data_IF_935770227073
#
_entry.id   IF_935770227073
#
_cell.length_a   1.000
_cell.length_b   1.000
_cell.length_c   1.000
_cell.angle_alpha   90.00
_cell.angle_beta   90.00
_cell.angle_gamma   90.00
#
_symmetry.space_group_name_H-M   'P 1'
#
loop_
_entity.id
_entity.type
_entity.pdbx_description
1 polymer ?
#
# COMPACT_ATOMS: atom_id res chain seq x y z
N UNK A 1 -10.69 -15.42 -22.05
CA UNK A 1 -10.76 -14.75 -20.66
C UNK A 1 -11.69 -15.64 -19.98
N UNK A 2 -10.90 -15.41 -19.02
CA UNK A 2 -11.27 -16.16 -17.83
C UNK A 2 -12.25 -15.50 -16.85
N UNK A 3 -13.90 -15.95 -16.71
CA UNK A 3 -15.03 -15.80 -15.68
C UNK A 3 -14.49 -15.68 -14.14
N UNK A 4 -14.72 -14.70 -13.63
CA UNK A 4 -14.26 -14.82 -12.16
C UNK A 4 -15.54 -14.37 -11.60
N UNK A 5 -16.19 -15.59 -10.95
CA UNK A 5 -17.12 -15.42 -9.67
C UNK A 5 -16.39 -14.59 -7.96
N UNK A 6 -17.18 -13.92 -8.26
CA UNK A 6 -16.67 -13.16 -6.38
C UNK A 6 -18.27 -12.67 -6.01
N UNK A 7 -19.04 -13.68 -5.13
CA UNK A 7 -19.79 -13.40 -4.83
C UNK A 7 -21.12 -14.18 -5.51
N UNK A 8 -21.86 -12.93 -5.67
CA UNK A 8 -22.91 -12.79 -6.46
C UNK A 8 -22.76 -11.76 -8.02
N UNK A 9 -21.50 -11.57 -8.24
CA UNK A 9 -21.35 -10.74 -8.94
C UNK A 9 -20.26 -11.73 -10.30
N UNK A 10 -20.52 -12.08 -11.98
CA UNK A 10 -19.39 -12.82 -12.24
C UNK A 10 -18.61 -11.65 -13.08
N UNK A 11 -17.48 -11.41 -12.56
CA UNK A 11 -16.32 -10.53 -13.28
C UNK A 11 -15.52 -11.37 -14.16
N UNK A 12 -15.26 -10.09 -15.41
CA UNK A 12 -14.52 -10.49 -16.46
C UNK A 12 -12.82 -10.50 -15.86
N UNK A 13 -11.87 -11.03 -16.07
CA UNK A 13 -10.25 -10.56 -15.30
C UNK A 13 -10.29 -9.40 -15.48
N UNK A 14 -10.74 -8.21 -16.23
CA UNK A 14 -10.02 -6.80 -16.01
C UNK A 14 -11.05 -6.11 -14.73
N UNK A 15 -12.21 -6.43 -14.73
CA UNK A 15 -13.29 -5.80 -12.97
C UNK A 15 -12.79 -6.61 -12.13
N UNK A 16 -12.18 -7.96 -11.94
CA UNK A 16 -11.24 -8.51 -10.70
C UNK A 16 -10.32 -7.93 -10.40
N UNK A 17 -9.43 -7.37 -11.84
CA UNK A 17 -8.46 -6.51 -11.22
C UNK A 17 -8.54 -5.30 -11.05
N UNK A 18 -9.68 -4.67 -11.18
CA UNK A 18 -9.95 -3.46 -10.73
C UNK A 18 -10.37 -3.35 -9.28
N UNK A 19 -11.17 -4.29 -8.83
CA UNK A 19 -11.49 -4.64 -7.65
C UNK A 19 -10.18 -5.35 -6.48
N UNK A 20 -9.23 -5.73 -6.92
CA UNK A 20 -8.38 -6.80 -6.30
C UNK A 20 -7.60 -5.10 -5.79
N UNK A 21 -7.11 -4.04 -7.54
CA UNK A 21 -6.50 -2.94 -6.87
C UNK A 21 -7.31 -1.83 -5.66
N UNK A 22 -8.39 -1.77 -6.06
CA UNK A 22 -8.96 -0.61 -4.77
C UNK A 22 -9.34 -1.50 -3.76
N UNK A 23 -9.32 -2.53 -3.18
CA UNK A 23 -8.78 -3.06 -2.06
C UNK A 23 -7.07 -3.24 -1.29
N UNK A 24 -6.24 -2.75 -2.09
CA UNK A 24 -4.98 -2.67 -2.35
C UNK A 24 -4.61 -1.03 -2.02
N UNK A 25 -5.48 -0.44 -2.84
CA UNK A 25 -5.40 1.20 -2.68
C UNK A 25 -5.97 1.51 -1.42
N UNK A 26 -6.87 1.04 -0.82
CA UNK A 26 -7.80 1.17 0.57
C UNK A 26 -7.07 0.79 1.47
N UNK A 27 -6.10 -0.52 1.68
CA UNK A 27 -4.74 -0.71 2.63
C UNK A 27 -3.45 0.20 2.55
N UNK A 28 -3.37 0.71 1.27
CA UNK A 28 -2.32 1.87 1.43
C UNK A 28 -2.50 3.10 1.75
N UNK A 29 -3.92 3.43 1.48
CA UNK A 29 -4.10 4.53 1.98
C UNK A 29 -4.58 4.55 3.86
N UNK A 30 -4.74 3.68 4.28
CA UNK A 30 -5.17 3.36 6.08
C UNK A 30 -3.56 3.06 6.01
N UNK A 31 -3.04 2.26 5.71
CA UNK A 31 -1.25 2.22 6.44
C UNK A 31 -0.48 3.67 6.31
N UNK A 32 -0.40 4.01 5.05
CA UNK A 32 0.23 5.59 4.95
C UNK A 32 -0.71 6.26 6.03
N UNK A 33 -1.79 6.69 6.09
CA UNK A 33 -2.37 7.35 7.05
C UNK A 33 -1.90 7.24 8.13
N UNK A 34 -1.93 6.13 8.55
CA UNK A 34 -1.57 5.53 10.18
C UNK A 34 -0.26 5.85 10.19
N UNK A 35 0.79 5.44 9.21
CA UNK A 35 2.17 5.32 9.77
C UNK A 35 2.46 6.99 9.66
N UNK A 36 1.92 8.25 8.89
CA UNK A 36 2.05 9.45 8.50
C UNK A 36 1.97 10.08 9.85
N UNK A 37 0.32 10.30 10.24
CA UNK A 37 -0.16 10.56 10.98
C UNK A 37 0.64 10.17 12.25
N UNK A 38 1.30 9.37 12.60
CA UNK A 38 1.71 8.69 14.02
C UNK A 38 3.05 9.35 14.07
N UNK A 39 3.97 8.87 13.22
CA UNK A 39 4.98 9.47 12.98
C UNK A 39 4.76 11.23 13.79
N UNK A 40 3.74 12.07 12.49
CA UNK A 40 3.74 13.57 12.88
C UNK A 40 3.42 14.18 14.58
N UNK A 41 2.73 12.97 14.93
CA UNK A 41 2.43 13.26 15.76
C UNK A 41 3.45 13.27 17.41
N UNK A 42 4.15 12.14 16.72
CA UNK A 42 5.54 12.12 17.74
C UNK A 42 6.59 13.29 17.77
N UNK A 43 6.45 14.28 16.34
CA UNK A 43 7.31 15.69 16.23
C UNK A 43 6.61 16.72 16.93
N UNK A 44 5.65 16.84 17.64
CA UNK A 44 4.79 18.15 18.14
C UNK A 44 4.96 18.25 19.67
N UNK A 45 5.36 19.00 20.21
CA UNK A 45 5.61 19.44 21.56
C UNK A 45 4.46 19.07 22.55
N UNK A 46 4.47 18.53 23.50
CA UNK A 46 3.42 18.65 24.49
C UNK A 46 2.14 19.76 24.80
N UNK A 47 2.86 21.09 24.38
CA UNK A 47 2.01 22.45 24.85
C UNK A 47 1.11 22.63 23.50
N UNK A 48 1.30 22.36 22.77
CA UNK A 48 0.33 22.81 21.73
C UNK A 48 -1.43 22.15 22.32
N UNK A 49 -2.05 23.05 21.50
CA UNK A 49 -3.56 22.93 21.95
C UNK A 49 -4.07 21.31 21.25
N UNK A 50 -4.82 20.52 21.63
CA UNK A 50 -5.02 18.71 21.37
C UNK A 50 -5.77 19.25 20.12
N UNK A 51 -6.60 19.99 19.88
CA UNK A 51 -7.29 20.54 18.52
C UNK A 51 -6.68 20.67 17.04
N UNK A 52 -5.58 21.42 17.47
CA UNK A 52 -4.52 21.67 16.36
C UNK A 52 -3.68 20.69 16.08
N UNK A 53 -2.98 19.45 16.98
CA UNK A 53 -2.39 18.79 16.70
C UNK A 53 -3.46 17.40 15.85
N UNK A 54 -4.69 16.99 16.28
CA UNK A 54 -5.94 16.34 15.62
C UNK A 54 -5.85 16.69 14.33
N UNK A 55 -6.35 17.70 14.04
CA UNK A 55 -6.58 18.43 12.76
C UNK A 55 -5.10 18.36 11.90
N UNK A 56 -3.96 18.74 11.85
CA UNK A 56 -2.84 18.41 11.32
C UNK A 56 -2.38 17.17 11.18
N UNK A 57 -2.82 16.19 12.35
CA UNK A 57 -2.78 14.68 11.81
C UNK A 57 -3.01 14.06 11.12
N UNK A 58 -4.77 14.51 11.10
CA UNK A 58 -5.81 14.17 10.04
C UNK A 58 -5.27 14.63 8.83
N UNK A 59 -5.02 15.59 8.22
CA UNK A 59 -4.78 16.53 7.01
C UNK A 59 -3.50 15.70 6.50
N UNK A 60 -2.28 15.75 7.32
CA UNK A 60 -1.33 15.33 6.96
C UNK A 60 -0.89 13.50 6.63
N UNK A 61 -1.61 13.07 7.64
CA UNK A 61 -2.34 11.59 7.31
C UNK A 61 -2.83 10.93 6.24
N UNK A 62 -4.33 11.57 6.07
CA UNK A 62 -4.91 11.72 4.92
C UNK A 62 -4.75 11.75 3.74
N UNK A 63 -3.66 13.01 3.28
CA UNK A 63 -3.02 13.13 2.31
C UNK A 63 -1.98 12.31 1.82
N UNK A 64 -1.07 12.06 3.09
CA UNK A 64 0.15 11.67 2.48
C UNK A 64 -0.66 10.03 2.24
N UNK A 65 -1.46 9.35 2.79
CA UNK A 65 -2.38 7.83 2.51
C UNK A 65 -3.41 8.11 0.95
N UNK A 66 -3.99 9.28 0.85
CA UNK A 66 -4.53 9.63 -0.54
C UNK A 66 -3.49 9.81 -1.66
N UNK A 67 -2.00 10.12 -1.65
CA UNK A 67 -0.63 10.34 -2.07
C UNK A 67 -0.52 8.49 -2.42
N UNK A 68 -0.15 8.09 -1.49
CA UNK A 68 -0.05 6.73 -1.41
C UNK A 68 -0.68 5.70 -2.16
N UNK A 69 -2.36 5.74 -1.61
CA UNK A 69 -3.76 5.32 -2.75
C UNK A 69 -3.35 5.87 -4.24
N UNK A 70 -2.94 6.90 -4.47
CA UNK A 70 -2.91 7.35 -5.84
C UNK A 70 -1.85 6.19 -6.93
N UNK A 71 -1.09 6.27 -6.13
CA UNK A 71 0.35 5.50 -6.74
C UNK A 71 0.03 3.77 -6.65
N UNK A 72 -0.73 3.34 -5.95
CA UNK A 72 -0.95 2.00 -5.74
C UNK A 72 -0.85 0.89 -6.93
N UNK A 73 -1.04 1.24 -8.02
CA UNK A 73 -1.07 1.41 -9.17
C UNK A 73 0.50 0.53 -9.79
N UNK A 74 1.32 1.55 -9.45
CA UNK A 74 2.59 1.92 -9.57
C UNK A 74 3.34 0.96 -8.40
N UNK A 75 3.19 1.26 -6.80
CA UNK A 75 3.18 0.05 -6.16
C UNK A 75 3.90 -1.67 -6.30
N UNK A 76 2.23 -1.66 -6.65
CA UNK A 76 2.10 -3.55 -7.16
C UNK A 76 3.19 -4.13 -7.95
N UNK A 77 3.06 -3.04 -9.04
CA UNK A 77 4.22 -2.52 -10.17
C UNK A 77 5.54 -3.41 -9.66
N UNK A 78 6.22 -2.28 -8.69
CA UNK A 78 6.98 -2.73 -8.16
C UNK A 78 7.40 -3.47 -6.90
N UNK A 79 6.54 -3.72 -6.67
CA UNK A 79 6.31 -5.18 -5.32
C UNK A 79 7.06 -6.40 -6.53
N UNK A 80 5.53 -6.14 -7.39
CA UNK A 80 5.89 -7.42 -8.79
C UNK A 80 7.20 -7.88 -9.04
N UNK A 81 8.16 -6.76 -9.18
CA UNK A 81 9.59 -6.96 -9.60
C UNK A 81 10.46 -7.11 -8.80
N UNK A 82 9.96 -6.54 -6.85
CA UNK A 82 10.88 -6.98 -6.09
C UNK A 82 10.77 -8.53 -5.50
N UNK A 83 9.84 -9.01 -6.21
CA UNK A 83 9.43 -10.41 -5.99
C UNK A 83 10.10 -11.08 -6.88
N UNK A 84 10.10 -10.64 -8.08
CA UNK A 84 11.13 -11.41 -9.48
C UNK A 84 12.41 -11.37 -8.59
N UNK A 85 13.06 -10.57 -8.76
CA UNK A 85 14.31 -10.08 -8.24
C UNK A 85 14.68 -11.24 -7.29
N UNK A 86 13.94 -10.63 -6.13
CA UNK A 86 13.99 -12.02 -5.21
C UNK A 86 14.03 -13.40 -5.24
N UNK A 87 13.22 -13.92 -6.09
CA UNK A 87 13.33 -15.30 -6.72
C UNK A 87 14.75 -15.52 -7.61
N UNK A 88 14.79 -14.62 -8.29
CA UNK A 88 16.44 -14.58 -9.09
C UNK A 88 17.46 -14.56 -8.33
N UNK A 89 17.31 -13.97 -6.81
CA UNK A 89 18.19 -13.88 -6.28
C UNK A 89 18.76 -14.54 -5.08
N UNK A 90 17.20 -15.48 -4.99
CA UNK A 90 17.45 -16.89 -4.39
C UNK A 90 17.98 -17.71 -4.82
N UNK A 91 17.51 -18.06 -5.72
CA UNK A 91 18.01 -18.89 -6.85
C UNK A 91 19.15 -19.07 -7.38
N UNK A 92 19.76 -17.66 -7.57
CA UNK A 92 21.75 -17.42 -7.80
C UNK A 92 21.96 -17.47 -6.00
N UNK A 93 22.00 -17.06 -5.23
CA UNK A 93 22.25 -17.57 -3.89
C UNK A 93 22.50 -19.04 -3.60
N UNK A 94 21.84 -20.22 -4.04
CA UNK A 94 21.21 -21.06 -3.70
C UNK A 94 22.42 -22.03 -4.70
N UNK A 95 22.39 -21.21 -6.09
CA UNK A 95 23.41 -21.85 -7.13
C UNK A 95 24.50 -21.67 -6.56
N UNK A 96 25.29 -20.75 -5.95
CA UNK A 96 26.81 -20.34 -5.63
C UNK A 96 27.00 -20.86 -4.25
N UNK A 97 25.92 -21.59 -3.35
CA UNK A 97 26.20 -21.92 -2.18
C UNK A 97 26.49 -23.29 -2.99
N UNK A 98 25.74 -24.12 -3.78
CA UNK A 98 25.87 -25.73 -4.33
C UNK A 98 27.18 -25.65 -5.34
N UNK A 99 28.01 -25.06 -5.43
CA UNK A 99 29.27 -24.51 -5.87
C UNK A 99 30.39 -24.58 -5.01
#
# INVERSE_FOLDING_TARGET
MALHKKGNLILTDDENYDYTIFKWRVGLFILGSLYFGFNIYRYFPADWPKVLKFILVIAAGGTCGAILAYFAKQIDVLFSWIVLLGILGGIGYWIWNLI
#
